data_IF_495307289133
#
_entry.id   IF_495307289133
#
_cell.length_a   1.000
_cell.length_b   1.000
_cell.length_c   1.000
_cell.angle_alpha   90.00
_cell.angle_beta   90.00
_cell.angle_gamma   90.00
#
_symmetry.space_group_name_H-M   'P 1'
#
loop_
_entity.id
_entity.type
_entity.pdbx_description
1 polymer ?
#
# COMPACT_ATOMS: atom_id res chain seq x y z
N UNK A 1 9.95 -13.72 8.39
CA UNK A 1 8.97 -14.25 9.49
C UNK A 1 7.32 -14.71 8.48
N UNK A 2 7.32 -13.73 7.95
CA UNK A 2 6.15 -14.10 6.74
C UNK A 2 6.46 -14.90 5.61
N UNK A 3 7.93 -15.10 5.58
CA UNK A 3 8.24 -16.04 4.26
C UNK A 3 8.07 -17.30 4.70
N UNK A 4 8.07 -18.06 5.78
CA UNK A 4 7.47 -19.28 6.35
C UNK A 4 6.03 -19.81 6.06
N UNK A 5 5.58 -18.82 5.37
CA UNK A 5 4.23 -19.47 5.29
C UNK A 5 3.75 -19.64 3.83
N UNK A 6 4.60 -19.34 2.91
CA UNK A 6 4.95 -19.33 1.13
C UNK A 6 5.58 -19.86 1.04
N UNK A 7 5.48 -21.44 1.40
CA UNK A 7 6.30 -22.88 0.59
C UNK A 7 5.67 -23.68 0.29
N UNK A 8 4.01 -23.52 0.09
CA UNK A 8 3.34 -24.27 -1.18
C UNK A 8 3.42 -23.37 -2.28
N UNK A 9 3.42 -23.72 -3.53
CA UNK A 9 3.28 -22.88 -5.04
C UNK A 9 2.30 -21.96 -5.25
N UNK A 10 1.24 -22.68 -4.74
CA UNK A 10 -0.08 -21.88 -4.49
C UNK A 10 -0.28 -20.76 -3.90
N UNK A 11 0.26 -20.44 -2.46
CA UNK A 11 0.27 -19.64 -1.58
C UNK A 11 1.29 -18.27 -2.03
N UNK A 12 2.56 -18.95 -2.60
CA UNK A 12 3.28 -18.29 -3.64
C UNK A 12 2.53 -17.13 -4.72
N UNK A 13 2.20 -18.02 -5.72
CA UNK A 13 1.53 -17.54 -6.70
C UNK A 13 0.16 -16.39 -6.27
N UNK A 14 -0.53 -16.82 -5.54
CA UNK A 14 -1.58 -15.89 -4.23
C UNK A 14 -0.83 -14.46 -4.48
N UNK A 15 0.28 -14.88 -3.12
CA UNK A 15 1.39 -13.64 -2.91
C UNK A 15 1.66 -13.13 -3.57
N UNK A 16 2.23 -13.41 -4.87
CA UNK A 16 2.70 -12.83 -5.97
C UNK A 16 1.72 -11.33 -6.28
N UNK A 17 0.54 -12.11 -7.12
CA UNK A 17 -0.83 -11.68 -6.85
C UNK A 17 -0.95 -10.17 -6.40
N UNK A 18 -1.22 -10.32 -5.19
CA UNK A 18 -1.79 -9.47 -4.36
C UNK A 18 -0.71 -8.50 -4.28
N UNK A 19 0.48 -8.74 -4.12
CA UNK A 19 1.53 -8.26 -3.98
C UNK A 19 2.03 -6.97 -5.59
N UNK A 20 1.62 -8.06 -6.48
CA UNK A 20 1.75 -6.89 -7.96
C UNK A 20 0.87 -5.84 -7.69
N UNK A 21 -0.24 -5.79 -7.22
CA UNK A 21 -0.98 -4.85 -7.59
C UNK A 21 -1.71 -4.01 -6.62
N UNK A 22 -1.12 -4.83 -5.05
CA UNK A 22 -1.61 -4.01 -3.94
C UNK A 22 -0.94 -2.38 -3.50
N UNK A 23 -0.16 -2.13 -3.75
CA UNK A 23 0.78 -1.06 -3.43
C UNK A 23 0.40 -0.26 -4.21
N UNK A 24 1.02 -0.50 -5.28
CA UNK A 24 0.51 0.64 -7.00
C UNK A 24 -0.77 1.17 -6.77
N UNK A 25 -1.79 0.13 -6.31
CA UNK A 25 -3.22 0.57 -6.43
C UNK A 25 -3.60 1.32 -5.44
N UNK A 26 -3.35 1.48 -3.99
CA UNK A 26 -3.47 1.76 -2.98
C UNK A 26 -2.90 3.41 -3.27
N UNK A 27 -1.34 3.05 -3.72
CA UNK A 27 -0.77 5.05 -3.68
C UNK A 27 -2.02 5.19 -4.66
N UNK A 28 -1.86 5.14 -6.18
CA UNK A 28 -2.91 5.36 -7.41
C UNK A 28 -4.39 6.06 -6.82
N UNK A 29 -4.16 5.03 -6.00
CA UNK A 29 -6.20 6.15 -5.44
C UNK A 29 -6.17 6.80 -4.71
N UNK A 30 -4.54 6.94 -3.51
CA UNK A 30 -4.55 8.26 -2.41
C UNK A 30 -3.96 9.17 -3.27
N UNK A 31 -3.04 9.37 -4.88
CA UNK A 31 -2.77 10.29 -5.24
C UNK A 31 -3.98 10.97 -6.03
N UNK A 32 -4.90 10.12 -6.31
CA UNK A 32 -6.65 10.33 -7.10
C UNK A 32 -7.11 11.50 -6.53
N UNK A 33 -7.63 10.95 -4.82
CA UNK A 33 -7.92 11.52 -3.83
C UNK A 33 -7.07 12.89 -3.11
N UNK A 34 -5.99 12.84 -3.76
CA UNK A 34 -5.09 13.95 -3.19
C UNK A 34 -5.51 15.40 -3.24
N UNK A 35 -5.03 16.52 -2.53
CA UNK A 35 -5.51 17.67 -2.34
C UNK A 35 -3.87 18.28 -2.20
N UNK A 36 -3.78 19.77 -2.70
CA UNK A 36 -3.07 20.39 -2.31
C UNK A 36 -2.89 21.24 -1.69
N UNK A 37 -3.72 20.31 0.11
CA UNK A 37 -3.40 21.19 1.20
C UNK A 37 -2.54 20.54 2.25
N UNK A 38 -1.01 21.01 1.62
CA UNK A 38 -0.26 19.90 2.87
C UNK A 38 -0.38 20.44 3.85
N UNK A 39 -0.28 21.65 4.72
CA UNK A 39 -0.30 21.35 6.25
C UNK A 39 -1.44 20.86 6.77
N UNK A 40 -3.05 20.55 6.46
CA UNK A 40 -3.84 20.29 6.72
C UNK A 40 -3.93 18.77 6.68
N UNK A 41 -3.43 18.29 5.79
CA UNK A 41 -3.17 16.25 5.48
C UNK A 41 -2.03 16.16 6.66
N UNK A 42 -1.16 16.66 6.35
CA UNK A 42 0.38 16.36 7.10
C UNK A 42 -0.17 16.53 8.66
N UNK A 43 -0.93 17.60 9.06
CA UNK A 43 -1.20 17.94 10.97
C UNK A 43 -2.29 16.51 10.89
N UNK A 44 -3.12 15.97 10.48
CA UNK A 44 -3.59 13.92 10.23
C UNK A 44 -3.20 12.98 10.20
N UNK A 45 -2.00 12.85 9.27
CA UNK A 45 -1.33 11.96 8.72
C UNK A 45 -0.31 11.95 9.88
N UNK A 46 0.48 12.80 10.18
CA UNK A 46 2.01 12.89 10.87
C UNK A 46 1.72 12.43 12.45
N UNK A 47 0.54 12.98 13.25
CA UNK A 47 0.12 12.15 14.68
C UNK A 47 -0.40 11.01 14.38
N UNK A 48 -0.83 10.42 13.81
CA UNK A 48 -1.25 9.11 13.68
C UNK A 48 0.14 8.54 13.13
N UNK A 49 1.00 8.52 12.48
CA UNK A 49 1.95 7.60 12.25
C UNK A 49 2.91 7.83 13.69
N UNK A 50 2.89 9.10 14.05
CA UNK A 50 4.23 8.80 15.57
C UNK A 50 3.16 8.32 16.71
N UNK A 51 2.34 8.29 16.83
CA UNK A 51 1.42 7.39 18.17
C UNK A 51 1.64 5.60 17.52
N UNK A 52 1.11 5.66 16.12
CA UNK A 52 1.86 3.90 15.43
C UNK A 52 2.85 3.35 15.50
N UNK A 53 3.83 4.33 15.32
CA UNK A 53 5.27 4.26 15.63
C UNK A 53 5.55 3.52 16.93
N UNK A 54 5.09 4.32 17.70
CA UNK A 54 5.32 4.55 18.99
C UNK A 54 4.51 3.22 20.05
N UNK A 55 3.12 3.08 19.54
CA UNK A 55 2.67 1.82 19.97
C UNK A 55 3.39 0.51 19.42
N UNK A 56 4.07 0.48 17.84
CA UNK A 56 4.90 -0.62 17.89
C UNK A 56 6.09 -0.57 18.20
N UNK A 57 7.27 0.02 18.81
CA UNK A 57 7.84 -0.01 19.62
C UNK A 57 7.55 -0.79 20.75
N UNK A 58 6.74 0.04 21.58
CA UNK A 58 6.04 -0.56 22.17
C UNK A 58 5.45 -2.39 22.27
N UNK A 59 5.01 -2.81 21.41
CA UNK A 59 4.13 -3.71 20.79
C UNK A 59 5.43 -5.11 20.96
N UNK A 60 6.67 -4.49 20.03
CA UNK A 60 8.14 -4.93 20.09
C UNK A 60 8.99 -4.82 21.34
N UNK A 61 8.33 -3.99 21.96
CA UNK A 61 9.35 -3.85 23.83
C UNK A 61 8.82 -5.48 23.84
N UNK A 62 7.40 -5.64 24.20
CA UNK A 62 6.66 -6.63 25.00
C UNK A 62 6.80 -7.14 24.25
N UNK A 63 6.48 -8.10 23.11
CA UNK A 63 6.61 -9.00 22.45
C UNK A 63 7.99 -9.77 22.31
N UNK A 64 9.46 -8.87 22.12
CA UNK A 64 10.22 -9.60 22.41
C UNK A 64 10.97 -9.77 23.61
N UNK A 65 10.60 -9.07 24.81
CA UNK A 65 11.16 -9.47 26.05
C UNK A 65 10.12 -10.54 26.42
N UNK A 66 8.92 -10.84 26.48
CA UNK A 66 8.49 -12.05 26.70
C UNK A 66 9.11 -13.08 25.96
N UNK A 67 9.39 -13.01 24.25
CA UNK A 67 10.19 -14.38 23.86
C UNK A 67 11.50 -14.50 24.37
N UNK A 68 12.65 -13.55 25.04
CA UNK A 68 13.34 -13.83 24.87
C UNK A 68 13.84 -13.96 26.57
N UNK A 69 12.65 -13.61 27.56
CA UNK A 69 12.64 -13.57 29.30
C UNK A 69 13.20 -12.72 29.99
N UNK A 70 13.68 -11.51 28.89
CA UNK A 70 14.77 -10.52 29.66
C UNK A 70 14.44 -9.23 28.87
N UNK A 71 14.04 -8.12 29.45
CA UNK A 71 13.70 -7.04 28.55
C UNK A 71 15.03 -6.66 27.42
N UNK A 72 14.31 -6.82 26.40
CA UNK A 72 15.73 -6.22 25.17
C UNK A 72 15.73 -4.85 25.03
N UNK A 73 16.66 -4.29 24.75
CA UNK A 73 17.02 -2.97 24.51
C UNK A 73 16.11 -2.41 23.09
N UNK A 74 15.40 -1.62 23.13
CA UNK A 74 15.33 -1.59 20.99
C UNK A 74 15.27 -0.10 20.78
N UNK A 75 16.29 -0.35 19.37
CA UNK A 75 16.71 1.20 18.71
C UNK A 75 15.47 2.18 18.48
N UNK A 76 15.24 2.94 18.94
CA UNK A 76 13.67 4.02 18.50
C UNK A 76 13.90 4.79 17.22
N UNK A 77 14.26 4.18 16.32
CA UNK A 77 14.23 4.75 15.01
C UNK A 77 13.38 5.70 14.34
N UNK A 78 12.60 6.99 15.05
CA UNK A 78 11.62 7.12 14.24
C UNK A 78 11.38 7.31 13.00
N UNK A 79 12.76 7.31 12.13
CA UNK A 79 12.69 7.41 10.71
C UNK A 79 12.79 6.62 9.61
N UNK A 80 12.75 5.05 10.32
CA UNK A 80 12.27 3.89 9.67
C UNK A 80 10.93 3.05 10.12
N UNK A 81 10.20 3.50 9.19
CA UNK A 81 9.19 3.23 9.84
C UNK A 81 9.06 1.89 9.56
N UNK A 82 8.33 0.90 10.52
CA UNK A 82 8.38 -0.12 10.52
C UNK A 82 7.12 -0.76 9.73
N UNK A 83 7.61 -2.05 9.50
CA UNK A 83 6.57 -3.26 8.54
C UNK A 83 5.45 -2.34 7.68
N UNK A 84 4.24 -1.09 7.97
CA UNK A 84 3.74 -1.00 7.15
C UNK A 84 3.47 0.42 7.12
N UNK A 85 4.06 0.86 8.14
CA UNK A 85 3.79 2.14 8.13
C UNK A 85 4.97 3.43 7.29
N UNK A 86 5.50 2.61 6.47
CA UNK A 86 6.30 3.20 5.24
C UNK A 86 5.16 3.51 4.35
N UNK A 87 3.90 3.35 4.28
CA UNK A 87 2.99 3.75 3.42
C UNK A 87 2.54 5.07 4.05
N UNK A 88 2.25 5.50 5.20
CA UNK A 88 2.00 6.80 5.98
C UNK A 88 2.99 7.82 5.82
N UNK A 89 4.13 7.30 6.08
CA UNK A 89 6.00 7.98 5.99
C UNK A 89 5.64 8.47 4.14
N UNK A 90 5.54 7.63 3.11
CA UNK A 90 5.15 7.76 1.62
C UNK A 90 4.03 8.83 1.65
N UNK A 91 2.72 8.82 2.04
CA UNK A 91 2.07 9.67 2.11
C UNK A 91 2.13 11.06 2.65
N UNK A 92 2.92 11.00 4.15
CA UNK A 92 3.42 12.37 4.39
C UNK A 92 4.59 13.35 3.24
N UNK A 93 5.02 12.44 2.99
CA UNK A 93 6.51 12.84 2.01
C UNK A 93 5.54 13.21 0.38
N UNK A 94 4.89 12.85 -0.06
CA UNK A 94 3.89 12.98 -0.89
C UNK A 94 2.95 13.90 -1.01
N UNK A 95 2.59 14.28 -0.14
CA UNK A 95 1.80 15.26 0.13
C UNK A 95 2.67 16.59 0.05
N UNK A 96 3.84 16.49 0.79
CA UNK A 96 4.70 17.62 0.96
C UNK A 96 5.44 17.99 -0.39
N UNK A 97 5.47 17.14 -1.46
CA UNK A 97 5.94 17.23 -2.63
C UNK A 97 4.91 17.66 -3.35
N UNK A 98 3.48 17.74 -3.49
CA UNK A 98 2.50 17.52 -3.82
C UNK A 98 2.15 19.12 -4.61
N UNK A 99 2.82 20.00 -4.07
CA UNK A 99 2.57 21.48 -4.51
C UNK A 99 3.34 22.00 -5.36
N UNK A 100 4.80 20.94 -6.07
CA UNK A 100 5.70 20.88 -6.67
C UNK A 100 5.45 20.18 -8.02
N UNK A 101 4.70 19.26 -7.59
CA UNK A 101 4.24 18.61 -8.78
C UNK A 101 2.56 19.14 -9.41
N UNK A 102 1.79 20.21 -8.69
CA UNK A 102 1.09 20.53 -8.99
C UNK A 102 0.96 21.41 -10.33
N UNK A 103 0.50 21.39 -11.54
CA UNK A 103 0.37 21.80 -12.76
C UNK A 103 -0.55 21.32 -13.53
N UNK A 104 -1.52 22.07 -14.01
CA UNK A 104 -2.09 22.96 -15.55
C UNK A 104 -1.79 22.13 -16.53
N UNK A 105 -0.58 22.28 -16.91
CA UNK A 105 -0.28 22.14 -18.55
C UNK A 105 0.05 20.42 -18.07
N UNK A 106 -0.38 19.83 -19.61
CA UNK A 106 -0.11 18.38 -20.04
C UNK A 106 1.07 18.43 -20.27
N UNK A 107 2.18 18.74 -20.72
CA UNK A 107 3.34 18.48 -21.08
C UNK A 107 4.15 18.50 -19.88
N UNK A 108 4.04 19.38 -18.79
CA UNK A 108 4.59 19.16 -17.52
C UNK A 108 3.87 18.00 -17.02
N UNK A 109 2.55 17.82 -17.03
CA UNK A 109 2.73 16.34 -16.07
C UNK A 109 3.54 15.43 -16.93
N UNK A 110 3.66 15.43 -18.26
CA UNK A 110 4.26 13.69 -18.59
C UNK A 110 5.69 14.07 -18.54
N UNK A 111 6.15 15.64 -17.73
CA UNK A 111 7.07 15.44 -17.70
C UNK A 111 7.73 14.91 -16.69
N UNK A 112 6.69 15.41 -15.23
CA UNK A 112 6.66 14.72 -13.84
C UNK A 112 6.44 13.76 -13.96
N UNK A 113 5.79 12.78 -14.64
CA UNK A 113 5.29 11.37 -14.53
C UNK A 113 6.83 10.86 -14.97
N UNK A 114 7.77 11.01 -16.31
CA UNK A 114 8.54 10.43 -16.85
C UNK A 114 10.10 10.89 -15.72
N UNK A 115 10.03 11.69 -14.91
CA UNK A 115 10.88 12.33 -13.69
C UNK A 115 10.86 11.23 -12.67
N UNK A 116 9.76 10.86 -11.84
CA UNK A 116 9.05 10.21 -11.07
C UNK A 116 9.65 8.76 -11.34
N UNK A 117 9.29 8.29 -12.79
CA UNK A 117 9.92 7.01 -13.49
C UNK A 117 11.18 6.80 -13.21
N UNK A 118 11.87 7.63 -13.36
CA UNK A 118 13.55 7.46 -13.34
C UNK A 118 14.43 8.00 -12.38
N UNK A 119 13.71 8.55 -11.43
CA UNK A 119 14.00 8.65 -10.00
C UNK A 119 13.69 7.08 -9.20
N UNK A 120 12.67 6.84 -9.57
CA UNK A 120 11.97 5.28 -9.07
C UNK A 120 13.56 4.25 -9.09
N UNK A 121 13.92 4.46 -10.80
CA UNK A 121 15.41 3.86 -11.52
C UNK A 121 16.26 3.74 -10.61
N UNK A 122 16.95 5.06 -10.31
CA UNK A 122 18.13 5.60 -10.06
C UNK A 122 18.32 5.37 -8.44
N UNK A 123 17.05 5.26 -8.02
CA UNK A 123 16.95 4.87 -6.28
C UNK A 123 16.88 3.18 -6.35
N UNK A 124 17.38 2.54 -7.06
CA UNK A 124 17.49 0.86 -6.77
C UNK A 124 19.22 1.13 -6.85
N UNK A 125 19.70 1.79 -7.39
CA UNK A 125 21.24 1.59 -7.33
C UNK A 125 21.68 2.06 -6.46
N UNK A 126 20.90 2.89 -5.31
CA UNK A 126 21.69 3.02 -3.63
C UNK A 126 20.84 1.83 -2.74
N UNK A 127 22.18 0.92 -2.31
CA UNK A 127 21.97 0.09 -1.23
C UNK A 127 21.02 0.55 0.44
N UNK A 128 21.72 1.89 0.67
CA UNK A 128 21.64 1.78 1.97
C UNK A 128 20.06 2.63 2.13
N UNK A 129 19.38 2.95 1.12
CA UNK A 129 17.89 3.36 0.88
C UNK A 129 16.95 2.83 0.98
N UNK A 130 16.92 1.44 1.38
CA UNK A 130 15.82 0.76 1.99
C UNK A 130 15.27 1.04 3.80
N UNK A 131 15.92 1.26 4.49
CA UNK A 131 16.09 1.50 5.57
C UNK A 131 15.37 2.94 6.11
N UNK A 132 16.26 3.53 5.54
CA UNK A 132 16.35 5.16 5.82
C UNK A 132 14.97 5.68 5.60
N UNK A 133 13.97 6.18 5.53
CA UNK A 133 12.32 6.51 5.27
C UNK A 133 11.76 5.83 4.70
N UNK A 134 12.18 4.21 3.99
CA UNK A 134 12.06 3.82 3.07
C UNK A 134 11.75 4.16 1.67
N UNK A 135 12.53 5.49 1.73
CA UNK A 135 12.90 5.84 0.29
C UNK A 135 12.91 5.24 -0.78
N UNK A 136 13.38 4.17 -0.98
CA UNK A 136 13.25 2.76 -1.88
C UNK A 136 11.69 2.77 -2.46
N UNK A 137 11.27 2.90 -1.57
CA UNK A 137 9.67 2.33 -1.81
C UNK A 137 8.96 3.50 -2.20
N UNK A 138 9.26 4.67 -1.82
CA UNK A 138 8.53 6.13 -1.98
C UNK A 138 9.34 6.50 -3.57
N UNK A 139 10.26 6.51 -3.32
CA UNK A 139 10.07 6.75 -4.63
C UNK A 139 10.25 5.46 -6.33
N UNK A 140 10.38 4.65 -6.00
CA UNK A 140 9.46 3.71 -6.50
C UNK A 140 8.26 3.60 -6.74
N UNK A 141 7.62 3.97 -6.05
CA UNK A 141 5.61 4.14 -6.32
C UNK A 141 5.79 5.73 -6.59
N UNK A 142 6.17 6.86 -6.84
CA UNK A 142 5.76 7.87 -7.09
C UNK A 142 5.05 8.42 -8.67
N UNK A 143 5.51 7.28 -9.23
CA UNK A 143 4.98 7.48 -10.48
C UNK A 143 3.41 6.83 -10.41
N UNK A 144 3.05 5.67 -9.39
CA UNK A 144 1.89 5.29 -9.48
C UNK A 144 1.07 7.04 -8.60
N UNK A 145 1.41 7.06 -7.83
CA UNK A 145 0.87 8.50 -6.66
C UNK A 145 0.47 9.41 -7.86
N UNK A 146 1.72 10.52 -8.41
CA UNK A 146 1.58 11.14 -9.72
C UNK A 146 0.19 10.87 -10.85
N UNK A 147 0.30 9.61 -11.12
CA UNK A 147 -0.91 9.03 -12.36
C UNK A 147 -1.99 9.36 -11.50
N UNK A 148 -1.93 8.83 -10.24
CA UNK A 148 -3.29 8.87 -9.77
C UNK A 148 -3.94 10.33 -9.69
N UNK A 149 -3.48 11.35 -9.00
CA UNK A 149 -3.11 12.73 -8.93
C UNK A 149 -3.89 13.52 -10.06
N UNK A 150 -2.76 13.20 -11.63
CA UNK A 150 -3.32 13.40 -12.64
C UNK A 150 -4.43 13.13 -13.49
N UNK A 151 -5.42 11.79 -13.13
CA UNK A 151 -6.08 11.04 -13.59
C UNK A 151 -7.88 11.85 -13.41
N UNK A 152 -7.45 12.90 -11.94
CA UNK A 152 -8.50 13.54 -11.21
C UNK A 152 -9.03 14.56 -12.16
N UNK A 153 -8.40 14.63 -13.38
CA UNK A 153 -8.73 16.33 -14.23
C UNK A 153 -9.27 15.51 -15.61
N UNK A 154 -9.92 14.28 -15.56
CA UNK A 154 -10.47 13.05 -16.54
C UNK A 154 -9.14 12.78 -17.53
N UNK A 155 -8.72 12.00 -16.69
CA UNK A 155 -7.30 11.30 -17.41
C UNK A 155 -7.62 10.09 -18.39
N UNK A 156 -6.73 9.57 -18.84
CA UNK A 156 -7.09 8.57 -20.07
C UNK A 156 -7.46 7.00 -19.39
N UNK A 157 -7.99 6.77 -18.15
CA UNK A 157 -7.87 5.40 -17.06
C UNK A 157 -9.46 5.31 -16.90
N UNK A 158 -10.03 6.80 -16.31
CA UNK A 158 -11.08 6.81 -15.99
C UNK A 158 -11.82 6.99 -17.15
N UNK A 159 -11.68 7.98 -17.94
CA UNK A 159 -12.55 8.29 -19.44
C UNK A 159 -12.81 6.83 -20.18
N UNK A 160 -11.62 5.82 -20.62
CA UNK A 160 -11.82 5.13 -21.14
C UNK A 160 -12.50 3.64 -20.45
N UNK A 161 -12.11 3.80 -19.67
CA UNK A 161 -12.81 2.96 -18.37
C UNK A 161 -14.36 2.82 -18.17
N UNK A 162 -14.69 3.88 -17.77
CA UNK A 162 -16.03 4.44 -17.12
C UNK A 162 -17.30 5.21 -17.93
N UNK A 163 -16.63 5.76 -19.41
CA UNK A 163 -17.44 6.35 -19.91
C UNK A 163 -18.09 5.65 -21.11
N UNK A 164 -16.45 4.13 -21.70
CA UNK A 164 -17.07 3.48 -22.90
C UNK A 164 -17.80 2.17 -22.17
N UNK A 165 -17.36 1.83 -20.58
CA UNK A 165 -17.89 1.00 -20.18
C UNK A 165 -18.90 -0.44 -21.16
N UNK A 166 -17.97 -0.57 -22.39
CA UNK A 166 -18.29 -1.64 -23.11
C UNK A 166 -18.23 -2.99 -22.54
N UNK A 167 -19.15 -3.82 -23.39
CA UNK A 167 -18.92 -5.63 -23.12
C UNK A 167 -17.40 -5.80 -23.34
N UNK A 168 -16.64 -5.23 -24.51
CA UNK A 168 -15.62 -5.62 -25.11
C UNK A 168 -14.30 -5.39 -23.96
N UNK A 169 -14.52 -4.06 -23.23
CA UNK A 169 -13.45 -4.12 -22.28
C UNK A 169 -13.10 -4.84 -21.39
N UNK A 170 -14.31 -4.97 -20.57
CA UNK A 170 -14.73 -6.23 -20.04
C UNK A 170 -14.02 -7.57 -19.85
N UNK A 171 -14.27 -8.27 -20.93
CA UNK A 171 -13.86 -9.32 -22.14
C UNK A 171 -11.72 -8.91 -22.36
N UNK A 172 -11.73 -7.88 -22.62
CA UNK A 172 -10.32 -7.78 -22.77
C UNK A 172 -9.76 -7.53 -21.28
N UNK A 173 -10.09 -6.85 -20.34
CA UNK A 173 -9.47 -7.45 -19.06
C UNK A 173 -9.35 -8.46 -18.35
N UNK A 174 -10.77 -8.95 -18.74
CA UNK A 174 -10.84 -10.07 -18.25
C UNK A 174 -9.71 -11.35 -18.48
N UNK A 175 -9.40 -11.42 -20.10
CA UNK A 175 -8.62 -12.29 -20.63
C UNK A 175 -7.37 -11.56 -20.29
N UNK A 176 -6.59 -10.55 -19.94
CA UNK A 176 -5.89 -9.46 -19.61
C UNK A 176 -5.60 -10.36 -17.72
N UNK A 177 -6.06 -10.05 -17.44
CA UNK A 177 -6.29 -11.03 -15.91
C UNK A 177 -5.54 -12.25 -16.14
N UNK A 178 -6.33 -13.14 -16.90
CA UNK A 178 -5.86 -14.76 -16.78
C UNK A 178 -4.52 -14.64 -17.54
N UNK A 179 -3.99 -13.77 -18.70
CA UNK A 179 -2.71 -14.00 -19.07
C UNK A 179 -1.81 -13.33 -18.04
N UNK A 180 -2.10 -12.61 -16.97
CA UNK A 180 -1.28 -12.25 -15.85
C UNK A 180 -1.21 -13.58 -15.13
N UNK A 181 -2.27 -13.81 -14.45
CA UNK A 181 -2.13 -14.78 -13.53
C UNK A 181 -1.50 -16.25 -14.25
N UNK A 182 -2.11 -16.75 -14.91
CA UNK A 182 -1.20 -17.63 -16.38
C UNK A 182 0.51 -17.48 -15.88
N UNK A 183 0.94 -16.45 -16.43
CA UNK A 183 2.17 -16.16 -16.38
C UNK A 183 2.94 -15.98 -14.95
N UNK A 184 2.07 -15.66 -13.85
CA UNK A 184 2.62 -16.27 -12.34
C UNK A 184 2.64 -17.53 -11.96
N UNK A 185 1.70 -18.43 -12.45
CA UNK A 185 1.61 -19.72 -12.20
C UNK A 185 2.68 -20.44 -13.23
N UNK A 186 3.06 -19.96 -14.43
CA UNK A 186 4.26 -20.76 -15.18
C UNK A 186 5.73 -19.98 -14.65
N UNK A 187 6.14 -18.83 -13.92
CA UNK A 187 7.01 -18.58 -13.27
C UNK A 187 6.82 -18.41 -11.69
N UNK A 188 6.27 -19.50 -11.69
CA UNK A 188 5.89 -20.16 -10.01
C UNK A 188 7.16 -20.84 -9.43
N UNK A 189 8.09 -21.07 -9.98
CA UNK A 189 9.35 -21.88 -9.66
C UNK A 189 10.72 -20.67 -9.32
N UNK A 190 10.23 -19.51 -9.93
CA UNK A 190 11.34 -18.59 -9.83
C UNK A 190 10.83 -17.49 -8.92
N UNK A 191 11.98 -17.48 -7.53
CA UNK A 191 12.01 -16.45 -6.62
C UNK A 191 11.47 -14.53 -6.59
N UNK A 192 10.48 -14.18 -7.57
CA UNK A 192 10.46 -13.11 -7.85
C UNK A 192 9.55 -12.06 -6.88
N UNK A 193 8.98 -13.32 -6.07
CA UNK A 193 8.09 -12.18 -4.48
C UNK A 193 8.88 -10.63 -4.36
N UNK A 194 10.25 -11.02 -4.18
CA UNK A 194 10.88 -9.34 -3.96
C UNK A 194 10.88 -8.29 -4.96
N UNK A 195 10.63 -8.63 -6.24
CA UNK A 195 10.48 -7.81 -7.38
C UNK A 195 9.31 -6.68 -6.72
N UNK A 196 7.93 -7.18 -6.47
CA UNK A 196 6.85 -6.46 -6.05
C UNK A 196 6.97 -5.62 -4.60
N UNK A 197 8.08 -5.82 -3.86
CA UNK A 197 7.98 -5.09 -2.42
C UNK A 197 8.64 -3.52 -2.58
N UNK A 198 9.19 -3.54 -4.14
CA UNK A 198 9.57 -2.22 -4.04
C UNK A 198 11.26 -1.54 -3.48
N UNK A 199 11.81 -2.58 -2.18
CA UNK A 199 12.96 -2.49 -1.77
C UNK A 199 13.98 -2.62 -2.57
N UNK A 200 14.30 -4.09 -3.52
CA UNK A 200 15.15 -4.30 -3.42
C UNK A 200 16.08 -3.61 -4.63
N UNK A 201 17.51 -3.17 -3.93
CA UNK A 201 18.61 -3.09 -4.67
C UNK A 201 19.01 -3.46 -5.89
N UNK A 202 19.61 -2.95 -7.24
CA UNK A 202 20.18 -3.67 -8.21
C UNK A 202 21.33 -4.35 -7.79
N UNK A 203 21.97 -4.84 -6.91
CA UNK A 203 23.07 -5.24 -6.15
C UNK A 203 22.90 -6.46 -6.10
N UNK A 204 23.28 -7.27 -7.18
CA UNK A 204 23.16 -8.67 -7.21
C UNK A 204 22.45 -9.34 -8.75
N UNK A 205 22.91 -8.79 -9.34
CA UNK A 205 22.36 -8.98 -10.55
C UNK A 205 20.94 -9.60 -11.28
N UNK A 206 20.16 -10.24 -10.25
CA UNK A 206 18.61 -10.75 -10.29
C UNK A 206 17.91 -9.61 -10.56
N UNK A 207 17.95 -8.60 -9.57
CA UNK A 207 17.41 -7.55 -10.02
C UNK A 207 17.47 -6.54 -10.27
N UNK A 208 17.14 -5.56 -11.65
CA UNK A 208 17.45 -4.79 -12.73
C UNK A 208 16.32 -3.82 -12.54
N UNK A 209 16.66 -2.82 -13.20
CA UNK A 209 16.24 -2.07 -14.12
C UNK A 209 14.62 -2.28 -15.15
N UNK A 210 15.30 -3.37 -15.83
CA UNK A 210 13.82 -3.56 -16.53
C UNK A 210 12.83 -4.54 -16.27
N UNK A 211 13.83 -5.51 -14.71
CA UNK A 211 12.36 -6.38 -14.10
C UNK A 211 11.43 -5.12 -13.23
N UNK A 212 11.97 -3.82 -12.81
CA UNK A 212 11.06 -3.30 -12.20
C UNK A 212 10.03 -1.98 -13.19
N UNK A 213 10.57 -1.86 -14.33
CA UNK A 213 9.54 -1.48 -15.30
C UNK A 213 8.45 -2.51 -16.05
N UNK A 214 8.75 -4.09 -15.65
CA UNK A 214 8.18 -5.09 -16.11
C UNK A 214 7.35 -5.28 -14.73
N UNK A 215 7.42 -5.16 -13.13
CA UNK A 215 6.51 -4.91 -12.38
C UNK A 215 5.39 -3.59 -12.56
N UNK A 216 6.37 -2.80 -12.90
CA UNK A 216 4.98 -1.25 -13.26
C UNK A 216 4.14 -1.51 -13.89
N UNK A 217 4.62 -1.81 -15.41
CA UNK A 217 3.47 -2.56 -16.00
C UNK A 217 2.63 -4.03 -15.85
N UNK A 218 3.15 -4.81 -15.39
CA UNK A 218 1.86 -5.01 -14.40
C UNK A 218 1.13 -4.60 -13.83
N UNK A 219 1.50 -3.69 -12.54
CA UNK A 219 0.87 -2.80 -11.62
C UNK A 219 -0.33 -1.68 -12.01
N UNK A 220 0.38 -1.44 -13.72
CA UNK A 220 -0.80 -0.75 -14.04
C UNK A 220 -1.87 -0.94 -15.24
N UNK A 221 -1.45 -2.62 -15.62
CA UNK A 221 -2.31 -3.24 -15.99
C UNK A 221 -3.72 -4.04 -15.14
N UNK A 222 -3.23 -4.09 -13.65
CA UNK A 222 -4.02 -4.00 -12.76
C UNK A 222 -4.92 -3.42 -12.17
N UNK A 223 -3.98 -2.09 -12.52
CA UNK A 223 -5.16 -1.05 -12.09
C UNK A 223 -6.09 -0.29 -12.89
N UNK A 224 -5.36 -1.13 -14.22
CA UNK A 224 -6.54 -0.92 -15.38
C UNK A 224 -7.92 -1.88 -14.95
N UNK A 225 -7.79 -3.40 -15.12
CA UNK A 225 -8.78 -4.18 -14.81
C UNK A 225 -9.51 -3.66 -13.41
N UNK A 226 -8.82 -3.20 -12.38
CA UNK A 226 -9.51 -2.84 -10.99
C UNK A 226 -10.56 -1.67 -11.82
N UNK A 227 -10.03 -0.63 -12.32
CA UNK A 227 -10.71 0.69 -12.60
C UNK A 227 -12.00 0.36 -13.39
N UNK A 228 -12.06 -0.16 -14.41
CA UNK A 228 -12.78 -1.33 -15.55
C UNK A 228 -14.08 -1.94 -14.81
N UNK A 229 -13.50 -2.60 -13.21
CA UNK A 229 -14.75 -3.47 -13.22
C UNK A 229 -15.15 -3.00 -11.66
N UNK A 230 -14.57 -1.80 -11.29
CA UNK A 230 -14.89 -0.60 -9.98
C UNK A 230 -16.95 -0.81 -10.69
N UNK A 231 -17.56 -0.76 -9.46
CA UNK A 231 -19.31 -0.45 -10.05
C UNK A 231 -19.24 0.76 -10.36
N UNK A 232 -20.25 0.95 -10.45
CA UNK A 232 -20.79 2.21 -11.27
C UNK A 232 -22.33 3.01 -10.11
N UNK A 233 -22.64 1.87 -9.72
CA UNK A 233 -23.29 1.81 -8.81
C UNK A 233 -22.95 1.88 -7.38
N UNK A 234 -23.82 2.59 -6.54
CA UNK A 234 -23.35 2.26 -4.93
C UNK A 234 -23.60 1.00 -4.46
N UNK A 235 -22.70 0.60 -3.63
CA UNK A 235 -22.95 -0.46 -2.95
C UNK A 235 -22.60 -0.31 -1.51
N UNK A 236 -24.06 -0.19 -0.81
CA UNK A 236 -23.85 0.65 0.58
C UNK A 236 -23.03 0.00 1.51
N UNK A 237 -22.75 -1.65 1.46
CA UNK A 237 -22.09 -2.65 2.53
C UNK A 237 -20.79 -1.93 2.03
N UNK A 238 -19.86 -2.14 0.80
CA UNK A 238 -18.49 -1.83 0.33
C UNK A 238 -18.32 -0.11 0.54
N UNK A 239 -19.31 0.55 0.72
CA UNK A 239 -19.08 2.06 0.93
C UNK A 239 -19.11 2.28 2.45
N UNK A 240 -19.67 1.34 3.46
CA UNK A 240 -19.40 1.85 4.98
C UNK A 240 -18.23 1.18 5.07
N UNK A 241 -17.75 0.11 4.78
CA UNK A 241 -16.11 -0.90 5.17
C UNK A 241 -15.22 0.25 4.61
N UNK A 242 -15.12 0.60 2.99
CA UNK A 242 -14.57 1.48 2.25
C UNK A 242 -14.01 2.90 2.83
N UNK A 243 -15.03 3.41 3.99
CA UNK A 243 -14.99 4.77 4.64
C UNK A 243 -13.90 4.85 5.67
N UNK A 244 -14.07 3.13 6.01
CA UNK A 244 -13.33 2.50 7.49
C UNK A 244 -11.62 2.04 7.27
N UNK A 245 -11.43 2.41 5.64
CA UNK A 245 -10.26 1.83 5.72
C UNK A 245 -8.62 2.22 6.73
N UNK A 246 -8.87 3.15 6.45
CA UNK A 246 -7.42 3.64 7.38
C UNK A 246 -7.49 2.83 8.68
N UNK A 247 -8.85 2.87 9.46
CA UNK A 247 -9.11 1.74 10.70
C UNK A 247 -8.39 0.62 10.87
N UNK A 248 -8.70 0.05 9.74
CA UNK A 248 -8.64 -1.18 9.48
C UNK A 248 -6.64 -1.21 9.13
N UNK A 249 -6.43 -0.66 8.33
CA UNK A 249 -4.76 -0.40 7.53
C UNK A 249 -4.29 -0.48 9.30
N UNK A 250 -4.37 0.53 9.98
CA UNK A 250 -3.50 0.92 10.98
C UNK A 250 -3.98 -0.17 12.30
N UNK A 251 -5.05 -0.73 12.46
CA UNK A 251 -5.22 -1.99 13.44
C UNK A 251 -5.30 -3.27 13.15
N UNK A 252 -5.10 -3.67 11.95
CA UNK A 252 -4.96 -5.12 11.44
C UNK A 252 -3.58 -5.79 11.95
N UNK A 253 -3.01 -4.36 12.08
CA UNK A 253 -0.89 -5.17 11.98
C UNK A 253 -0.97 -5.20 13.67
N UNK A 254 -1.39 -4.80 14.29
CA UNK A 254 -2.09 -5.28 16.20
C UNK A 254 -1.84 -6.47 16.16
N UNK A 255 -3.12 -6.71 15.71
CA UNK A 255 -4.19 -7.53 15.84
C UNK A 255 -2.89 -9.44 15.47
N UNK A 256 -2.52 -8.84 14.32
CA UNK A 256 -2.11 -10.40 13.36
C UNK A 256 -0.54 -10.25 14.40
N UNK A 257 0.17 -9.04 14.63
CA UNK A 257 1.05 -9.26 15.79
C UNK A 257 1.08 -10.29 17.10
N UNK A 258 -0.27 -9.51 17.42
CA UNK A 258 -0.82 -10.67 18.53
C UNK A 258 -1.09 -12.04 18.29
N UNK A 259 -2.47 -12.39 17.42
CA UNK A 259 -2.02 -13.57 16.93
C UNK A 259 -0.39 -14.72 16.82
N UNK A 260 0.22 -13.66 16.06
CA UNK A 260 1.38 -14.85 15.87
C UNK A 260 2.13 -15.03 16.50
N UNK A 261 2.02 -14.37 18.04
CA UNK A 261 2.84 -14.51 19.31
C UNK A 261 1.21 -15.55 20.41
N UNK A 262 0.74 -15.60 19.68
CA UNK A 262 -0.09 -17.01 20.57
C UNK A 262 0.34 -17.77 20.27
N UNK A 263 -0.17 -18.96 21.40
CA UNK A 263 0.24 -20.59 21.06
C UNK A 263 -0.27 -21.26 19.83
N UNK A 264 -1.74 -20.65 19.65
CA UNK A 264 -2.54 -21.16 18.52
C UNK A 264 -2.07 -20.58 17.11
N UNK A 265 -1.27 -19.93 16.84
CA UNK A 265 -0.41 -19.20 15.48
C UNK A 265 -0.30 -20.63 14.16
N UNK A 266 0.24 -21.98 14.98
CA UNK A 266 0.09 -22.95 14.11
C UNK A 266 -0.98 -23.19 13.36
N UNK A 267 -1.80 -23.54 14.04
CA UNK A 267 -2.93 -23.95 13.80
C UNK A 267 -4.15 -22.78 12.73
N UNK A 268 -3.82 -21.30 13.41
CA UNK A 268 -4.20 -20.45 12.54
C UNK A 268 -3.54 -20.08 11.19
N UNK A 269 -2.73 -20.35 11.10
CA UNK A 269 -1.40 -19.82 10.25
C UNK A 269 -1.14 -20.58 9.05
N UNK A 270 -1.37 -22.08 9.67
CA UNK A 270 -1.13 -23.23 8.17
C UNK A 270 -2.22 -23.79 7.56
N UNK A 271 -3.54 -23.18 7.90
CA UNK A 271 -4.38 -23.26 6.74
C UNK A 271 -5.34 -22.09 6.20
N UNK A 272 -5.06 -22.38 4.91
CA UNK A 272 -5.54 -21.18 4.17
C UNK A 272 -7.16 -21.02 4.31
N UNK A 273 -8.12 -21.81 5.23
CA UNK A 273 -9.37 -21.15 5.34
C UNK A 273 -9.65 -20.58 6.52
N UNK A 274 -8.52 -20.94 7.27
CA UNK A 274 -8.34 -19.75 8.37
C UNK A 274 -7.79 -18.54 8.28
N UNK A 275 -6.92 -18.39 7.51
CA UNK A 275 -5.98 -17.19 7.22
C UNK A 275 -7.41 -16.42 6.30
N UNK A 276 -8.34 -16.67 5.53
CA UNK A 276 -8.88 -16.06 4.61
C UNK A 276 -10.10 -15.54 5.64
N UNK A 277 -10.85 -16.55 6.69
CA UNK A 277 -11.76 -16.37 7.32
C UNK A 277 -11.46 -15.09 8.87
N UNK A 278 -10.07 -15.17 9.17
CA UNK A 278 -9.45 -14.11 9.65
C UNK A 278 -9.22 -13.06 8.95
N UNK A 279 -8.81 -12.76 7.87
CA UNK A 279 -9.01 -11.65 6.65
C UNK A 279 -10.33 -11.27 6.78
N UNK A 280 -11.13 -12.27 6.74
CA UNK A 280 -12.86 -11.30 6.29
C UNK A 280 -13.33 -10.98 7.96
N UNK A 281 -12.79 -11.68 9.04
CA UNK A 281 -13.67 -11.14 10.03
C UNK A 281 -12.84 -9.96 10.62
N UNK A 282 -11.44 -9.57 10.26
CA UNK A 282 -10.74 -8.48 10.98
C UNK A 282 -11.22 -7.27 10.17
N UNK A 283 -11.39 -7.24 9.04
CA UNK A 283 -12.20 -6.73 7.79
C UNK A 283 -13.50 -5.85 8.48
N UNK A 284 -14.52 -6.87 8.39
CA UNK A 284 -15.63 -6.35 9.10
C UNK A 284 -15.71 -6.37 10.26
N UNK A 285 -14.99 -6.29 11.12
CA UNK A 285 -14.60 -5.97 12.88
C UNK A 285 -14.16 -4.62 13.10
N UNK A 286 -12.84 -4.79 12.24
CA UNK A 286 -11.98 -3.12 12.80
C UNK A 286 -12.77 -2.02 11.29
N UNK A 287 -13.72 -2.74 10.77
CA UNK A 287 -14.53 -2.10 10.00
C UNK A 287 -15.53 -1.12 10.92
N UNK A 288 -16.05 -1.35 12.24
CA UNK A 288 -16.80 -0.77 13.50
C UNK A 288 -16.27 0.88 13.32
N UNK A 289 -17.49 1.61 13.27
CA UNK A 289 -17.63 3.08 13.82
C UNK A 289 -16.59 3.58 14.51
N UNK A 290 -16.78 3.30 15.64
CA UNK A 290 -15.74 3.18 16.80
C UNK A 290 -14.43 3.69 17.09
N UNK A 291 -14.08 2.46 16.44
CA UNK A 291 -11.56 2.86 16.40
C UNK A 291 -12.01 3.80 14.95
N UNK A 292 -12.69 4.05 13.82
CA UNK A 292 -12.92 5.63 13.15
C UNK A 292 -12.89 6.74 14.08
N UNK A 293 -14.31 6.44 14.98
CA UNK A 293 -14.02 7.68 16.04
C UNK A 293 -12.71 7.98 17.01
N UNK A 294 -12.06 6.77 17.06
CA UNK A 294 -11.02 7.00 18.18
C UNK A 294 -9.76 7.98 17.15
N UNK A 295 -9.58 6.96 15.89
CA UNK A 295 -8.65 7.64 15.14
C UNK A 295 -8.73 8.86 14.75
N UNK A 296 -9.64 9.67 14.49
CA UNK A 296 -10.42 10.78 14.41
C UNK A 296 -9.91 11.88 15.74
N UNK A 297 -10.23 11.72 16.62
CA UNK A 297 -9.44 12.25 17.85
C UNK A 297 -8.17 11.92 18.20
N UNK A 298 -7.51 11.16 17.67
CA UNK A 298 -6.05 11.10 17.86
C UNK A 298 -5.28 12.41 15.93
N UNK A 299 -6.14 11.73 15.18
CA UNK A 299 -5.44 13.12 14.16
C UNK A 299 -5.48 14.59 14.55
N UNK A 300 -7.00 14.85 15.28
CA UNK A 300 -7.63 16.25 15.18
C UNK A 300 -7.04 16.65 16.54
N UNK A 301 -5.79 16.81 17.13
CA UNK A 301 -5.63 18.20 17.76
C UNK A 301 -5.54 19.79 17.40
N UNK A 302 -5.92 19.69 15.94
CA UNK A 302 -5.45 21.43 15.36
C UNK A 302 -6.96 21.51 15.29
N UNK A 303 -7.86 21.21 15.22
CA UNK A 303 -9.15 21.77 14.94
C UNK A 303 -9.70 22.34 16.45
N UNK A 304 -8.90 24.01 16.57
CA UNK A 304 -9.55 24.66 17.36
C UNK A 304 -10.67 25.28 16.56
N UNK A 305 -12.27 24.77 17.58
CA UNK A 305 -13.34 25.56 17.25
C UNK A 305 -13.64 26.03 16.14
N UNK A 306 -14.58 25.62 14.94
CA UNK A 306 -15.05 26.08 14.10
C UNK A 306 -16.51 25.72 14.67
N UNK A 307 -16.62 26.59 15.33
CA UNK A 307 -18.73 26.90 15.94
C UNK A 307 -18.96 26.58 14.73
N UNK A 308 -20.42 25.70 14.95
CA UNK A 308 -21.66 26.29 14.51
C UNK A 308 -21.99 27.48 13.66
N UNK A 309 -22.25 27.82 12.40
CA UNK A 309 -22.93 27.87 11.59
C UNK A 309 -23.29 28.11 10.54
#
# INVERSE_FOLDING_TARGET
MISTFADTPEVDVIYKIIFSFHMPAFIFVSGYFAKVEPKKILSRIFPLYIVFQLLRFLLDFILDSIMWGHPVKIDMQFFTPRWTLWYLMAMIIYQLLLPVFDTKNKRHRVAYLLLSMVLGIVIGYNPDTENFMAMSRIMNFLPFFLAGYYEKDGGFFLHYGKRRNPKEAKIATMFLAVGIIAGFIWISRVSTRKLFWGTESFNGGVYTWYTRILAWIIAFLWIWILIVWVPTKRLPVIETIGKNTLSIYLLHTIVILILMYTPFNDLIFNKIGWQLLISVGLTLGLSWNGFEWLLRKIAIPYYGNRKSK
#
